data_IF_636977857849
#
_entry.id   IF_636977857849
#
_cell.length_a   1.000
_cell.length_b   1.000
_cell.length_c   1.000
_cell.angle_alpha   90.00
_cell.angle_beta   90.00
_cell.angle_gamma   90.00
#
_symmetry.space_group_name_H-M   'P 1'
#
loop_
_entity.id
_entity.type
_entity.pdbx_description
1 polymer ?
#
# COMPACT_ATOMS: atom_id res chain seq x y z
N UNK A 1 -7.33 -9.56 -2.69
CA UNK A 1 -7.40 -11.26 -2.73
C UNK A 1 -6.72 -11.36 -3.44
N UNK A 2 -6.26 -12.63 -3.63
CA UNK A 2 -5.30 -13.71 -4.85
C UNK A 2 -6.05 -14.63 -5.45
N UNK A 3 -6.23 -15.45 -6.19
CA UNK A 3 -7.02 -16.29 -7.11
C UNK A 3 -5.63 -17.58 -7.10
N UNK A 4 -6.45 -18.81 -6.50
CA UNK A 4 -6.06 -20.12 -6.77
C UNK A 4 -5.67 -20.46 -8.15
N UNK A 5 -4.89 -21.47 -8.51
CA UNK A 5 -4.59 -21.54 -9.77
C UNK A 5 -6.16 -22.92 -10.39
N UNK A 6 -7.07 -22.67 -9.71
CA UNK A 6 -8.31 -23.36 -9.79
C UNK A 6 -9.08 -22.00 -10.07
N UNK A 7 -8.92 -21.11 -9.46
CA UNK A 7 -9.88 -19.51 -9.14
C UNK A 7 -10.61 -19.43 -8.18
N UNK A 8 -10.02 -20.07 -7.13
CA UNK A 8 -10.76 -20.02 -5.68
C UNK A 8 -10.18 -18.57 -5.40
N UNK A 9 -11.08 -17.76 -5.06
CA UNK A 9 -10.79 -16.48 -4.18
C UNK A 9 -9.77 -16.94 -2.18
N UNK A 10 -9.21 -16.28 -2.17
CA UNK A 10 -8.38 -16.06 -0.70
C UNK A 10 -8.55 -14.60 -0.65
N UNK A 11 -8.74 -14.37 0.62
CA UNK A 11 -8.99 -12.76 0.96
C UNK A 11 -7.74 -12.76 1.82
N UNK A 12 -6.90 -11.34 1.46
CA UNK A 12 -4.98 -11.67 1.92
C UNK A 12 -6.06 -10.68 3.41
N UNK A 13 -6.26 -9.24 3.39
CA UNK A 13 -6.89 -8.32 3.99
C UNK A 13 -7.55 -7.62 3.68
N UNK A 14 -8.30 -7.32 4.53
CA UNK A 14 -9.53 -5.89 4.59
C UNK A 14 -8.95 -4.79 5.38
N UNK A 15 -9.17 -3.84 4.29
CA UNK A 15 -8.99 -2.18 4.17
C UNK A 15 -10.06 -1.38 5.18
N UNK A 16 -9.26 -0.39 6.55
CA UNK A 16 -10.47 0.55 6.76
C UNK A 16 -10.06 1.85 6.33
N UNK A 17 -10.66 3.04 6.84
CA UNK A 17 -10.27 4.32 6.62
C UNK A 17 -8.92 4.17 7.72
N UNK A 18 -8.36 5.18 6.60
CA UNK A 18 -6.73 5.48 7.11
C UNK A 18 -5.50 3.76 7.02
N UNK A 19 -6.45 2.81 6.41
CA UNK A 19 -5.17 2.09 6.40
C UNK A 19 -4.51 2.24 4.57
N UNK A 20 -3.23 2.17 4.57
CA UNK A 20 -2.56 1.99 3.38
C UNK A 20 -2.36 0.42 2.92
N UNK A 21 -1.76 0.34 1.21
CA UNK A 21 -1.98 -0.80 1.11
C UNK A 21 -0.85 -0.59 -0.12
N UNK A 22 -0.18 -1.88 0.14
CA UNK A 22 0.41 -1.54 -1.65
C UNK A 22 2.29 -1.17 -0.98
N UNK A 23 2.18 -0.73 0.18
CA UNK A 23 3.60 -0.11 0.18
C UNK A 23 4.66 -0.68 -0.13
N UNK A 24 4.66 -2.05 0.48
CA UNK A 24 5.70 -2.83 0.33
C UNK A 24 6.69 -2.97 -1.10
N UNK A 25 5.58 -3.47 -1.98
CA UNK A 25 5.90 -3.38 -3.51
C UNK A 25 5.96 -1.82 -4.30
N UNK A 26 5.33 -0.98 -3.74
CA UNK A 26 6.02 0.71 -4.27
C UNK A 26 7.25 0.47 -3.86
N UNK A 27 7.99 0.56 -2.51
CA UNK A 27 9.26 0.83 -2.24
C UNK A 27 10.04 -0.08 -3.01
N UNK A 28 9.58 -1.43 -3.15
CA UNK A 28 10.39 -2.20 -3.85
C UNK A 28 10.49 -2.06 -5.42
N UNK A 29 9.62 -1.79 -5.94
CA UNK A 29 9.96 -1.05 -7.16
C UNK A 29 8.70 -2.27 -7.62
N UNK A 30 7.96 -3.24 -7.42
CA UNK A 30 7.86 -4.22 -7.88
C UNK A 30 5.70 -3.67 -8.00
N UNK A 31 5.23 -5.03 -8.41
CA UNK A 31 3.78 -4.87 -9.20
C UNK A 31 3.54 -5.91 -7.29
N UNK A 32 2.40 -5.33 -6.57
CA UNK A 32 1.72 -6.00 -5.83
C UNK A 32 0.86 -6.85 -6.46
N UNK A 33 1.21 -7.91 -5.83
CA UNK A 33 0.70 -9.31 -6.32
C UNK A 33 -0.64 -10.06 -5.65
N UNK A 34 -1.78 -8.90 -5.75
CA UNK A 34 -2.71 -9.53 -5.24
C UNK A 34 -3.65 -8.15 -5.82
N UNK A 35 -4.97 -8.61 -5.81
CA UNK A 35 -6.44 -8.22 -6.25
C UNK A 35 -6.44 -6.73 -5.64
N UNK A 36 -6.79 -5.59 -5.84
CA UNK A 36 -7.75 -4.88 -4.72
C UNK A 36 -9.41 -4.39 -5.05
N UNK A 37 -10.31 -5.04 -4.60
CA UNK A 37 -11.70 -4.82 -4.58
C UNK A 37 -12.19 -3.77 -3.87
N UNK A 38 -13.04 -2.76 -3.80
CA UNK A 38 -14.02 -1.92 -3.23
C UNK A 38 -15.14 -2.86 -2.55
N UNK A 39 -15.25 -3.46 -1.41
CA UNK A 39 -16.58 -3.53 -1.35
C UNK A 39 -17.73 -3.14 -0.67
N UNK A 40 -17.65 -1.67 -0.31
CA UNK A 40 -18.35 -0.46 -0.37
C UNK A 40 -18.16 0.79 -1.13
N UNK A 41 -18.39 1.94 -1.05
CA UNK A 41 -18.39 3.07 -1.88
C UNK A 41 -17.02 3.83 -0.52
N UNK A 42 -16.16 4.17 -1.57
CA UNK A 42 -14.84 4.62 -0.84
C UNK A 42 -14.07 5.41 -1.75
N UNK A 43 -13.15 6.26 -1.38
CA UNK A 43 -12.54 7.05 -1.56
C UNK A 43 -11.09 6.76 -1.57
N UNK A 44 -10.18 6.99 -2.30
CA UNK A 44 -8.66 6.55 -2.51
C UNK A 44 -7.82 7.73 -2.22
N UNK A 45 -6.59 7.73 -1.52
CA UNK A 45 -5.68 8.91 -2.27
C UNK A 45 -4.36 8.18 -2.76
N UNK A 46 -4.05 8.62 -4.05
CA UNK A 46 -3.11 7.48 -4.52
C UNK A 46 -2.11 8.50 -4.67
N UNK A 47 -0.64 7.37 -3.97
CA UNK A 47 0.70 8.48 -3.42
C UNK A 47 1.33 7.69 -4.96
N UNK A 48 1.64 8.24 -5.65
CA UNK A 48 3.03 7.77 -6.97
C UNK A 48 4.45 7.81 -6.01
N UNK A 49 4.81 6.62 -6.34
CA UNK A 49 6.26 6.45 -6.08
C UNK A 49 7.49 7.52 -6.46
N UNK A 50 7.40 7.70 -7.07
CA UNK A 50 8.30 8.83 -7.53
C UNK A 50 7.29 9.91 -7.02
N UNK A 51 6.49 10.92 -6.67
CA UNK A 51 6.48 11.72 -5.73
C UNK A 51 6.70 11.82 -4.31
N UNK A 52 6.55 10.25 -3.82
CA UNK A 52 7.22 9.80 -2.54
C UNK A 52 8.25 9.95 -2.58
N UNK A 53 9.13 9.57 -3.32
CA UNK A 53 10.76 9.45 -3.24
C UNK A 53 11.13 10.94 -3.57
N UNK A 54 10.30 11.88 -4.28
CA UNK A 54 11.07 13.37 -4.51
C UNK A 54 10.48 14.14 -2.77
N UNK A 55 9.70 13.94 -2.35
CA UNK A 55 9.34 14.20 -0.92
C UNK A 55 10.54 13.92 0.07
N UNK A 56 10.32 12.56 0.32
CA UNK A 56 11.62 12.50 0.84
C UNK A 56 13.01 12.56 1.03
N UNK A 57 13.53 12.64 -0.44
CA UNK A 57 14.76 13.33 -0.65
C UNK A 57 14.63 14.70 -0.30
N UNK A 58 13.59 15.93 -0.28
CA UNK A 58 13.63 16.99 0.02
C UNK A 58 13.30 17.28 1.58
N UNK A 59 12.48 16.20 2.34
CA UNK A 59 12.56 16.08 3.49
C UNK A 59 13.15 14.81 4.23
N UNK A 60 14.10 14.76 4.73
CA UNK A 60 14.38 13.17 5.70
C UNK A 60 13.38 13.28 6.77
N UNK A 61 13.03 13.94 7.60
CA UNK A 61 12.21 13.30 8.54
C UNK A 61 10.90 12.76 8.07
N UNK A 62 10.55 13.06 7.08
CA UNK A 62 9.50 12.18 6.37
C UNK A 62 9.59 11.08 6.85
N UNK A 63 10.92 10.61 6.09
CA UNK A 63 11.03 8.70 6.08
C UNK A 63 11.38 8.13 7.80
N UNK A 64 11.90 9.37 8.16
CA UNK A 64 12.15 8.76 10.15
C UNK A 64 10.13 8.45 10.62
N UNK A 65 9.80 9.39 9.99
CA UNK A 65 8.43 9.43 10.52
C UNK A 65 7.44 8.20 9.75
N UNK A 66 8.22 8.12 8.85
CA UNK A 66 7.04 7.12 7.79
C UNK A 66 7.59 5.32 8.56
N UNK A 67 9.04 5.43 9.04
CA UNK A 67 9.38 4.27 9.19
C UNK A 67 8.94 3.99 10.95
N UNK A 68 8.65 4.62 11.65
CA UNK A 68 7.93 4.92 12.96
C UNK A 68 6.71 4.19 12.50
N UNK A 69 5.66 4.85 11.48
CA UNK A 69 4.48 4.33 11.50
C UNK A 69 4.64 2.82 10.88
N UNK A 70 5.25 2.42 10.04
CA UNK A 70 5.25 1.16 9.66
C UNK A 70 5.93 -0.25 10.50
N UNK A 71 6.75 0.40 11.27
CA UNK A 71 6.95 0.02 12.75
C UNK A 71 5.90 -0.75 14.20
N UNK A 72 4.94 0.60 14.02
CA UNK A 72 4.11 0.78 14.97
C UNK A 72 2.53 0.02 14.61
N UNK A 73 2.77 -0.66 13.40
CA UNK A 73 1.92 -1.51 12.95
C UNK A 73 1.90 -3.37 12.80
#
# INVERSE_FOLDING_TARGET
FQLSPRGDEQILHLFAPGDAMGEAAMFAGGTFPAHAQAIEDCRLLVVWRDCLLRAIRDDAELAVGMMAGLSAK
#
